data_IF_992116201027
#
_entry.id   IF_992116201027
#
_cell.length_a   1.000
_cell.length_b   1.000
_cell.length_c   1.000
_cell.angle_alpha   90.00
_cell.angle_beta   90.00
_cell.angle_gamma   90.00
#
_symmetry.space_group_name_H-M   'P 1'
#
loop_
_entity.id
_entity.type
_entity.pdbx_description
1 polymer ?
#
# COMPACT_ATOMS: atom_id res chain seq x y z
N UNK A 1 -31.28 31.82 -9.35
CA UNK A 1 -29.95 30.93 -9.90
C UNK A 1 -30.39 31.51 -11.51
N UNK A 2 -29.44 31.48 -12.25
CA UNK A 2 -29.05 32.00 -13.54
C UNK A 2 -28.35 30.48 -13.85
N UNK A 3 -28.79 29.25 -14.33
CA UNK A 3 -28.37 28.38 -14.91
C UNK A 3 -27.22 28.97 -16.32
N UNK A 4 -25.88 28.79 -15.68
CA UNK A 4 -25.04 28.65 -16.77
C UNK A 4 -24.32 27.55 -17.23
N UNK A 5 -25.16 27.08 -18.37
CA UNK A 5 -24.60 26.02 -19.26
C UNK A 5 -23.90 26.40 -20.37
N UNK A 6 -23.00 27.16 -20.52
CA UNK A 6 -22.05 27.53 -21.37
C UNK A 6 -20.41 27.12 -20.70
N UNK A 7 -20.53 25.73 -21.35
CA UNK A 7 -19.07 25.01 -21.66
C UNK A 7 -17.91 25.92 -21.58
N UNK A 8 -18.24 27.21 -22.32
CA UNK A 8 -17.20 28.56 -22.65
C UNK A 8 -16.63 28.62 -21.14
N UNK A 9 -17.71 28.83 -20.21
CA UNK A 9 -17.54 29.86 -19.27
C UNK A 9 -16.65 29.13 -18.05
N UNK A 10 -17.16 28.11 -18.52
CA UNK A 10 -16.25 27.13 -17.47
C UNK A 10 -14.94 26.55 -17.70
N UNK A 11 -14.83 26.52 -18.97
CA UNK A 11 -13.34 26.55 -20.15
C UNK A 11 -12.61 27.91 -19.65
N UNK A 12 -13.72 29.13 -19.24
CA UNK A 12 -12.82 30.12 -18.90
C UNK A 12 -12.01 30.30 -17.77
N UNK A 13 -12.94 30.13 -17.10
CA UNK A 13 -13.24 29.67 -15.23
C UNK A 13 -12.08 29.17 -15.24
N UNK A 14 -11.75 28.31 -15.43
CA UNK A 14 -10.79 27.24 -15.35
C UNK A 14 -9.19 27.49 -15.47
N UNK A 15 -9.46 28.37 -16.94
CA UNK A 15 -8.39 29.05 -17.18
C UNK A 15 -7.20 30.55 -16.76
N UNK A 16 -8.81 30.90 -15.72
CA UNK A 16 -8.41 32.42 -14.98
C UNK A 16 -7.56 31.40 -13.67
N UNK A 17 -8.62 30.42 -13.18
CA UNK A 17 -8.40 30.14 -11.87
C UNK A 17 -6.97 29.09 -11.96
N UNK A 18 -6.28 28.62 -13.05
CA UNK A 18 -5.25 28.44 -13.62
C UNK A 18 -3.78 29.54 -13.90
N UNK A 19 -4.44 30.57 -14.05
CA UNK A 19 -3.46 31.75 -14.26
C UNK A 19 -3.38 32.29 -12.94
N UNK A 20 -4.91 32.90 -11.91
CA UNK A 20 -4.85 33.44 -10.31
C UNK A 20 -3.82 32.44 -9.67
N UNK A 21 -4.06 30.82 -10.09
CA UNK A 21 -3.57 29.91 -8.82
C UNK A 21 -2.08 30.21 -8.48
N UNK A 22 -1.06 30.32 -9.80
CA UNK A 22 -0.06 29.73 -9.88
C UNK A 22 0.95 30.58 -8.67
N UNK A 23 0.44 31.88 -8.60
CA UNK A 23 0.98 32.52 -7.48
C UNK A 23 0.76 32.82 -5.81
N UNK A 24 -0.51 33.27 -6.11
CA UNK A 24 -1.31 32.93 -4.75
C UNK A 24 -1.84 32.07 -4.25
N UNK A 25 -2.22 30.88 -5.01
CA UNK A 25 -1.89 29.53 -4.57
C UNK A 25 -0.41 28.84 -3.75
N UNK A 26 0.55 29.68 -4.71
CA UNK A 26 1.75 28.94 -3.78
C UNK A 26 2.44 29.68 -2.53
N UNK A 27 1.43 30.75 -2.52
CA UNK A 27 1.70 31.33 -1.20
C UNK A 27 1.17 30.62 -0.05
N UNK A 28 -0.45 30.29 -0.42
CA UNK A 28 -0.64 29.15 0.82
C UNK A 28 -0.68 27.85 0.63
N UNK A 29 -0.22 27.28 -0.24
CA UNK A 29 0.71 26.48 -0.02
C UNK A 29 1.42 26.02 0.06
N UNK A 30 2.63 27.21 0.10
CA UNK A 30 3.68 27.41 0.95
C UNK A 30 3.17 27.47 2.51
N UNK A 31 2.80 27.92 2.68
CA UNK A 31 1.72 28.39 3.87
C UNK A 31 1.42 27.26 4.56
N UNK A 32 0.20 26.20 4.25
CA UNK A 32 -0.19 25.10 4.31
C UNK A 32 0.76 24.03 4.81
N UNK A 33 1.67 23.89 3.75
CA UNK A 33 2.79 22.94 3.74
C UNK A 33 3.64 23.34 4.82
N UNK A 34 3.97 24.59 5.34
CA UNK A 34 4.93 24.52 6.67
C UNK A 34 4.40 24.38 8.20
N UNK A 35 2.70 24.93 8.06
CA UNK A 35 2.10 24.32 8.96
C UNK A 35 1.63 22.57 9.57
N UNK A 36 1.79 22.58 8.34
CA UNK A 36 1.41 20.81 8.08
C UNK A 36 2.91 20.12 8.82
N UNK A 37 4.14 20.80 7.94
CA UNK A 37 5.43 20.31 8.50
C UNK A 37 6.14 20.62 9.54
N UNK A 38 4.95 21.64 10.49
CA UNK A 38 5.17 21.81 11.73
C UNK A 38 4.86 20.52 12.78
N UNK A 39 3.51 20.24 12.19
CA UNK A 39 2.51 19.33 12.82
C UNK A 39 3.23 17.90 12.96
N UNK A 40 3.90 17.84 11.71
CA UNK A 40 4.55 16.46 11.54
C UNK A 40 5.81 15.98 12.16
N UNK A 41 6.34 17.56 12.49
CA UNK A 41 7.90 17.43 13.12
C UNK A 41 7.66 17.66 14.68
N UNK A 42 6.37 17.69 14.53
CA UNK A 42 5.99 17.45 16.39
C UNK A 42 5.13 16.36 16.99
N UNK A 43 5.14 15.82 16.15
CA UNK A 43 5.02 13.88 16.31
C UNK A 43 5.83 13.23 17.38
N UNK A 44 5.24 12.21 18.30
CA UNK A 44 6.25 11.91 19.56
C UNK A 44 7.47 11.81 19.03
N UNK A 45 7.62 10.76 18.22
CA UNK A 45 8.38 10.16 17.65
C UNK A 45 9.00 9.92 16.28
N UNK A 46 10.05 8.98 15.39
CA UNK A 46 9.92 8.28 14.50
C UNK A 46 9.12 7.31 14.00
N UNK A 47 8.51 6.73 14.85
CA UNK A 47 7.53 5.43 14.77
C UNK A 47 6.60 6.10 14.23
N UNK A 48 5.93 7.05 14.70
CA UNK A 48 4.61 7.75 14.61
C UNK A 48 4.59 8.31 12.65
N UNK A 49 5.91 9.45 12.58
CA UNK A 49 6.41 9.65 11.42
C UNK A 49 6.36 8.88 10.41
N UNK A 50 7.14 7.83 10.59
CA UNK A 50 6.75 6.89 9.43
C UNK A 50 5.65 6.29 9.32
N UNK A 51 4.66 5.92 10.05
CA UNK A 51 3.64 5.45 10.25
C UNK A 51 2.57 6.49 9.58
N UNK A 52 2.70 7.98 9.40
CA UNK A 52 2.11 8.63 8.36
C UNK A 52 2.53 8.65 7.20
N UNK A 53 3.94 8.79 6.96
CA UNK A 53 4.03 8.33 5.74
C UNK A 53 3.71 7.08 4.87
N UNK A 54 3.94 6.27 5.50
CA UNK A 54 2.86 4.99 4.94
C UNK A 54 1.71 5.35 4.26
N UNK A 55 1.07 5.96 5.21
CA UNK A 55 -0.58 6.39 4.63
C UNK A 55 -0.47 6.68 3.44
N UNK A 56 0.49 7.86 2.89
CA UNK A 56 0.77 8.02 1.59
C UNK A 56 0.67 6.79 0.27
N UNK A 57 1.06 6.30 0.68
CA UNK A 57 0.96 4.75 -0.20
C UNK A 57 -0.26 4.70 -1.23
N UNK A 58 -1.54 4.96 -0.14
CA UNK A 58 -2.87 4.79 -0.52
C UNK A 58 -3.34 5.51 -1.86
N UNK A 59 -4.34 5.54 -2.66
CA UNK A 59 -4.84 6.75 -3.54
C UNK A 59 -5.30 8.23 -2.58
N UNK A 60 -5.79 9.20 -3.37
CA UNK A 60 -6.45 10.23 -3.15
C UNK A 60 -7.83 9.49 -2.12
N UNK A 61 -8.51 10.28 -1.42
CA UNK A 61 -9.47 9.41 -1.00
C UNK A 61 -9.67 7.85 -0.66
N UNK A 62 -9.23 7.41 -0.65
CA UNK A 62 -9.04 5.89 0.00
C UNK A 62 -9.37 5.50 1.27
N UNK A 63 -10.31 4.67 1.41
CA UNK A 63 -10.84 4.11 2.92
C UNK A 63 -9.78 3.22 2.78
N UNK A 64 -9.03 3.09 4.14
CA UNK A 64 -7.96 2.10 4.44
C UNK A 64 -8.97 1.44 5.56
N UNK A 65 -9.11 0.02 5.32
CA UNK A 65 -9.07 -0.73 6.19
C UNK A 65 -8.54 -0.79 7.40
N UNK A 66 -9.14 -0.35 8.69
CA UNK A 66 -8.27 -0.10 10.03
C UNK A 66 -7.46 -1.53 10.20
N UNK A 67 -7.97 -2.80 10.52
CA UNK A 67 -7.51 -3.30 10.86
C UNK A 67 -6.43 -3.85 9.50
N UNK A 68 -6.11 -3.93 8.25
CA UNK A 68 -5.23 -3.92 7.31
C UNK A 68 -4.05 -2.95 7.72
N UNK A 69 -4.45 -1.79 8.10
CA UNK A 69 -3.07 -0.27 8.29
C UNK A 69 -2.15 -1.01 8.98
N UNK A 70 -3.21 -1.71 10.59
CA UNK A 70 -2.71 -2.35 11.42
C UNK A 70 -1.52 -3.49 11.17
N UNK A 71 -1.98 -4.49 10.19
CA UNK A 71 -1.50 -5.48 9.56
C UNK A 71 0.01 -5.31 9.14
N UNK A 72 -0.16 -4.34 7.98
CA UNK A 72 0.99 -3.25 7.68
C UNK A 72 1.97 -2.41 8.16
N UNK A 73 1.27 -2.07 9.12
CA UNK A 73 2.81 -1.69 9.81
C UNK A 73 3.06 -2.50 10.86
N UNK A 74 2.35 -3.63 11.30
CA UNK A 74 3.11 -4.41 12.29
C UNK A 74 3.86 -5.48 11.36
N UNK A 75 3.82 -5.69 10.22
CA UNK A 75 3.94 -6.62 9.23
C UNK A 75 5.36 -5.52 8.36
N UNK A 76 5.60 -4.61 8.45
CA UNK A 76 6.50 -3.76 7.90
C UNK A 76 7.31 -3.40 8.83
N UNK A 77 7.23 -3.85 10.01
CA UNK A 77 8.24 -3.42 11.01
C UNK A 77 8.36 -1.88 10.96
N UNK A 78 7.29 -1.09 11.11
CA UNK A 78 6.82 0.54 11.73
C UNK A 78 7.07 0.46 13.10
N UNK A 79 6.13 -0.89 13.49
CA UNK A 79 6.00 -0.83 14.71
C UNK A 79 6.70 -2.09 15.27
N UNK A 80 7.18 -1.75 16.97
CA UNK A 80 8.38 -2.69 17.41
C UNK A 80 7.52 -3.52 18.30
N UNK A 81 8.69 -4.37 18.37
CA UNK A 81 8.22 -6.11 18.64
C UNK A 81 7.60 -5.74 19.62
N UNK A 82 6.42 -5.87 20.08
CA UNK A 82 5.34 -6.79 21.03
C UNK A 82 5.25 -7.82 21.85
N UNK A 83 4.95 -8.09 22.94
CA UNK A 83 4.86 -9.35 23.34
C UNK A 83 3.48 -10.03 22.89
N UNK A 84 2.65 -9.08 22.54
CA UNK A 84 1.62 -9.99 22.07
C UNK A 84 0.46 -9.23 20.91
N UNK A 85 -0.38 -9.93 20.75
CA UNK A 85 -1.47 -8.84 19.56
C UNK A 85 -2.23 -7.67 20.20
N UNK A 86 -2.29 -8.46 21.55
CA UNK A 86 -3.04 -6.82 22.61
C UNK A 86 -2.43 -5.62 21.97
N UNK A 87 -1.87 -5.54 22.72
CA UNK A 87 0.20 -4.59 23.24
C UNK A 87 0.32 -4.34 21.40
N UNK A 88 0.47 -4.76 20.51
CA UNK A 88 0.29 -4.37 19.39
C UNK A 88 -0.80 -3.35 18.96
N UNK A 89 -1.76 -4.01 18.79
CA UNK A 89 -3.16 -3.15 18.88
C UNK A 89 -3.41 -1.85 19.32
N UNK A 90 -3.02 -1.97 20.88
CA UNK A 90 -2.70 -1.00 21.92
C UNK A 90 -2.14 0.49 21.25
N UNK A 91 -0.57 -0.29 20.71
CA UNK A 91 0.24 1.02 20.69
C UNK A 91 -0.25 1.95 19.19
N UNK A 92 -1.02 0.57 17.85
CA UNK A 92 -1.23 1.11 17.31
C UNK A 92 -2.21 2.22 16.90
N UNK A 93 -3.01 1.91 18.00
CA UNK A 93 -4.27 2.94 18.49
C UNK A 93 -3.76 4.40 19.24
N UNK A 94 -2.71 4.43 20.01
CA UNK A 94 -2.11 5.52 20.16
C UNK A 94 -1.83 6.13 18.86
N UNK A 95 -0.79 5.55 18.16
CA UNK A 95 -0.41 6.26 17.07
C UNK A 95 -1.52 6.51 15.63
N UNK A 96 -2.70 5.82 15.65
CA UNK A 96 -3.70 6.54 15.24
C UNK A 96 -4.46 7.44 15.85
N UNK A 97 -4.92 7.83 17.16
CA UNK A 97 -5.31 8.52 17.48
C UNK A 97 -4.33 10.29 17.58
N UNK A 98 -3.44 10.20 17.90
CA UNK A 98 -1.97 10.91 17.49
C UNK A 98 -2.46 11.59 15.96
N UNK A 99 -2.29 10.74 15.25
CA UNK A 99 -2.46 10.82 13.65
C UNK A 99 -3.63 11.66 13.53
N UNK A 100 -5.11 11.23 14.18
CA UNK A 100 -6.06 12.20 13.93
C UNK A 100 -6.30 13.19 14.92
N UNK A 101 -5.49 13.57 15.80
CA UNK A 101 -5.41 14.35 16.71
C UNK A 101 -4.90 16.14 15.98
N UNK A 102 -3.66 15.42 15.45
CA UNK A 102 -2.73 16.05 14.21
C UNK A 102 -3.29 16.36 13.32
N UNK A 103 -4.49 15.87 12.50
CA UNK A 103 -5.42 16.35 11.56
C UNK A 103 -4.94 15.58 10.36
N UNK A 104 -4.34 14.48 10.69
CA UNK A 104 -2.92 13.46 9.57
C UNK A 104 -4.11 12.56 9.07
N UNK A 105 -5.06 11.96 10.24
CA UNK A 105 -5.78 11.16 9.25
C UNK A 105 -7.50 10.89 10.20
N UNK A 106 -8.27 11.03 9.56
CA UNK A 106 -9.62 11.11 9.97
C UNK A 106 -10.55 9.57 9.76
N UNK A 107 -11.35 9.24 10.85
CA UNK A 107 -12.51 8.01 10.93
C UNK A 107 -13.18 8.02 9.51
N UNK A 108 -13.48 7.17 9.01
CA UNK A 108 -14.20 6.99 7.58
C UNK A 108 -14.81 5.42 8.10
N UNK A 109 -16.13 5.23 7.47
CA UNK A 109 -16.80 3.52 7.58
C UNK A 109 -16.73 3.39 6.08
N UNK A 110 -16.54 1.99 5.59
CA UNK A 110 -16.87 1.19 4.81
C UNK A 110 -18.59 1.06 4.30
N UNK A 111 -18.90 0.52 3.51
CA UNK A 111 -20.39 -0.12 3.44
C UNK A 111 -20.63 -1.33 4.53
N UNK A 112 -20.09 -2.00 4.97
CA UNK A 112 -20.22 -2.64 6.32
C UNK A 112 -20.69 -1.65 7.43
N UNK A 113 -20.22 -0.46 7.84
CA UNK A 113 -19.87 -0.01 9.18
C UNK A 113 -18.42 -0.59 9.56
N UNK A 114 -17.80 -1.19 8.76
CA UNK A 114 -16.31 -1.03 9.57
C UNK A 114 -15.39 -0.12 9.14
N UNK A 115 -14.60 0.42 10.41
CA UNK A 115 -14.29 1.56 10.46
C UNK A 115 -12.46 1.24 9.47
N UNK A 116 -12.62 2.65 9.36
CA UNK A 116 -11.46 2.80 8.24
C UNK A 116 -10.71 4.43 8.05
N UNK A 117 -9.70 4.07 8.08
CA UNK A 117 -8.40 5.61 8.28
C UNK A 117 -8.82 6.24 6.79
N UNK A 118 -8.83 7.69 6.62
CA UNK A 118 -8.84 7.81 5.42
C UNK A 118 -7.61 9.60 5.67
N UNK A 119 -6.41 9.36 4.76
CA UNK A 119 -5.73 10.99 4.58
C UNK A 119 -6.76 11.37 3.31
N UNK A 120 -6.65 13.11 4.29
CA UNK A 120 -6.48 13.94 3.40
C UNK A 120 -5.92 14.32 1.91
N UNK A 121 -6.13 14.92 1.08
CA UNK A 121 -5.63 15.44 -0.09
C UNK A 121 -4.06 16.27 0.10
N UNK A 122 -4.15 17.34 0.74
CA UNK A 122 -2.99 18.70 1.13
C UNK A 122 -1.79 17.84 1.99
N UNK A 123 -2.45 16.50 3.35
CA UNK A 123 -1.77 15.84 4.40
C UNK A 123 -0.86 14.78 3.29
N UNK A 124 -2.04 13.96 2.22
CA UNK A 124 -1.28 13.08 1.36
C UNK A 124 -0.11 13.67 0.44
N UNK A 125 -0.50 15.14 0.18
CA UNK A 125 0.31 15.83 -1.02
C UNK A 125 1.84 16.38 -0.37
N UNK A 126 1.75 16.38 1.21
CA UNK A 126 2.71 16.81 1.93
C UNK A 126 3.82 15.21 2.18
N UNK A 127 3.11 14.53 2.82
CA UNK A 127 3.95 12.99 2.77
C UNK A 127 4.46 12.61 1.51
N UNK A 128 4.07 12.61 0.71
CA UNK A 128 4.35 12.21 -0.92
C UNK A 128 5.65 13.76 -1.14
N UNK A 129 5.58 14.57 -0.43
CA UNK A 129 6.91 15.64 -1.25
C UNK A 129 7.75 15.42 0.02
N UNK A 130 7.44 15.05 1.39
CA UNK A 130 8.37 14.70 2.03
C UNK A 130 9.36 13.33 1.48
N UNK A 131 8.37 11.59 1.34
CA UNK A 131 8.98 11.51 0.93
C UNK A 131 9.83 10.99 -0.51
N UNK A 132 9.65 12.03 -1.76
CA UNK A 132 10.04 12.28 -2.47
C UNK A 132 10.91 12.94 -2.35
N UNK A 133 11.50 14.27 -1.55
CA UNK A 133 12.96 14.44 -0.99
C UNK A 133 14.03 13.82 0.02
N UNK A 134 13.31 13.10 0.55
CA UNK A 134 13.78 11.67 0.45
C UNK A 134 14.30 10.84 0.15
N UNK A 135 14.01 10.56 -1.04
CA UNK A 135 14.62 9.47 -2.55
C UNK A 135 13.97 7.87 -1.42
N UNK A 136 12.97 8.24 -0.97
CA UNK A 136 13.08 6.41 -0.23
C UNK A 136 11.41 6.01 -0.77
N UNK A 137 10.26 6.60 -1.50
CA UNK A 137 9.27 5.97 -1.73
C UNK A 137 9.07 5.97 -2.99
N UNK A 138 8.03 5.15 -4.16
CA UNK A 138 7.63 5.69 -5.52
C UNK A 138 6.43 5.58 -5.07
N UNK A 139 5.33 6.39 -5.03
CA UNK A 139 3.92 6.43 -4.79
C UNK A 139 3.32 7.00 -6.33
N UNK A 140 2.50 6.01 -6.66
CA UNK A 140 1.82 6.27 -8.08
C UNK A 140 0.58 5.63 -8.04
N UNK A 141 -0.35 5.09 -7.18
CA UNK A 141 -1.51 4.53 -7.08
C UNK A 141 -2.13 5.69 -8.42
N UNK A 142 -3.10 5.17 -8.60
CA UNK A 142 -4.66 5.63 -9.32
C UNK A 142 -4.49 6.54 -10.42
N UNK A 143 -3.24 6.28 -11.22
CA UNK A 143 -2.38 7.70 -12.14
C UNK A 143 -2.51 6.98 -13.59
N UNK A 144 -3.29 5.77 -13.28
CA UNK A 144 -3.34 5.18 -15.37
C UNK A 144 -2.36 4.62 -15.72
N UNK A 145 -1.02 4.02 -15.01
CA UNK A 145 -0.28 3.47 -15.64
C UNK A 145 -0.48 2.08 -15.90
N UNK A 146 -0.23 1.49 -17.68
CA UNK A 146 -0.65 1.08 -18.27
C UNK A 146 0.92 0.54 -18.68
N UNK A 147 1.40 0.52 -17.95
CA UNK A 147 3.36 -0.10 -18.38
C UNK A 147 3.97 -0.29 -17.12
N UNK A 148 4.91 -1.60 -16.68
CA UNK A 148 5.51 -1.65 -16.22
C UNK A 148 6.62 -0.53 -15.59
N UNK A 149 7.31 -0.44 -14.73
CA UNK A 149 8.61 0.43 -13.98
C UNK A 149 9.42 -0.43 -15.19
N UNK A 150 10.32 0.50 -15.86
CA UNK A 150 11.33 -0.03 -16.29
C UNK A 150 12.58 0.37 -15.92
N UNK A 151 13.78 -0.60 -15.78
CA UNK A 151 15.16 0.03 -15.74
C UNK A 151 15.51 1.05 -14.32
N UNK A 152 16.02 1.97 -14.15
CA UNK A 152 16.30 2.83 -13.44
C UNK A 152 15.08 3.23 -12.53
N UNK A 153 13.93 2.94 -13.32
CA UNK A 153 12.87 3.53 -12.18
C UNK A 153 12.68 2.08 -10.90
N UNK A 154 13.43 1.41 -11.04
CA UNK A 154 13.87 0.10 -9.80
C UNK A 154 15.03 0.50 -9.24
N UNK A 155 15.01 1.87 -8.26
CA UNK A 155 16.51 2.43 -7.79
C UNK A 155 16.73 1.21 -6.55
N UNK A 156 17.66 1.07 -5.67
CA UNK A 156 18.44 0.52 -5.09
C UNK A 156 17.76 1.34 -3.49
N UNK A 157 17.46 2.56 -3.45
CA UNK A 157 17.24 3.78 -2.86
C UNK A 157 15.89 3.31 -1.48
N UNK A 158 14.86 2.40 -2.39
CA UNK A 158 13.73 2.49 -2.10
C UNK A 158 12.96 1.49 -1.18
N UNK A 159 12.31 2.20 -0.33
CA UNK A 159 11.63 0.99 1.03
C UNK A 159 10.36 0.98 0.65
N UNK A 160 9.34 1.87 0.12
CA UNK A 160 8.44 1.46 0.13
C UNK A 160 8.05 2.06 -1.27
N UNK A 161 7.03 1.17 -2.43
CA UNK A 161 6.25 1.45 -3.64
C UNK A 161 4.67 0.62 -3.35
N UNK A 162 4.56 1.74 -4.47
CA UNK A 162 2.56 1.97 -4.62
C UNK A 162 2.37 1.69 -5.75
N UNK A 163 2.05 0.81 -6.57
CA UNK A 163 1.20 0.91 -7.77
C UNK A 163 -0.31 0.30 -7.91
N UNK A 164 -0.56 0.98 -6.72
CA UNK A 164 -2.08 0.58 -6.24
C UNK A 164 -2.88 0.93 -7.54
N UNK A 165 -4.54 0.69 -8.15
CA UNK A 165 -5.43 1.11 -8.89
C UNK A 165 -4.74 2.12 -10.27
N UNK A 166 -4.03 0.88 -10.76
CA UNK A 166 -3.02 0.99 -11.95
C UNK A 166 -3.99 -0.10 -13.28
N UNK A 167 -3.70 0.09 -14.15
CA UNK A 167 -4.02 -0.84 -15.34
C UNK A 167 -2.93 -1.78 -16.23
N UNK A 168 -1.89 -2.32 -15.08
CA UNK A 168 -0.84 -2.43 -15.37
C UNK A 168 -1.03 -3.94 -15.78
N UNK A 169 -1.02 -4.47 -17.26
CA UNK A 169 -0.54 -5.90 -17.73
C UNK A 169 -0.07 -6.68 -17.23
N UNK A 170 1.38 -6.50 -16.74
CA UNK A 170 2.37 -7.43 -16.78
C UNK A 170 3.19 -6.73 -15.96
N UNK A 171 3.57 -7.29 -14.66
CA UNK A 171 4.90 -7.05 -13.79
C UNK A 171 6.62 -7.75 -14.79
N UNK A 172 7.24 -7.11 -15.72
CA UNK A 172 8.46 -7.45 -16.21
C UNK A 172 9.82 -7.43 -15.46
N UNK A 173 10.93 -8.28 -15.71
CA UNK A 173 12.47 -8.15 -14.99
C UNK A 173 12.23 -8.60 -13.93
N UNK A 174 13.49 -7.98 -13.14
CA UNK A 174 14.10 -8.68 -11.78
C UNK A 174 14.64 -7.51 -10.85
N UNK A 175 14.00 -6.33 -10.73
CA UNK A 175 13.73 -5.89 -10.14
C UNK A 175 15.26 -5.42 -8.86
N UNK A 176 16.02 -4.82 -9.12
CA UNK A 176 17.00 -4.63 -7.77
C UNK A 176 17.26 -3.84 -6.71
N UNK A 177 16.15 -3.78 -5.75
CA UNK A 177 15.90 -3.26 -5.07
C UNK A 177 15.78 -3.58 -3.11
N UNK A 178 17.54 -3.42 -2.61
CA UNK A 178 17.46 -4.43 -1.36
C UNK A 178 16.94 -3.71 -0.10
N UNK A 179 16.48 -2.83 -0.39
CA UNK A 179 15.60 -2.31 1.22
C UNK A 179 14.43 -1.96 0.46
N UNK A 180 13.98 -2.35 -0.40
CA UNK A 180 12.07 -2.37 -0.84
C UNK A 180 11.61 -3.52 0.30
N UNK A 181 10.95 -2.59 1.16
CA UNK A 181 9.91 -3.28 2.57
C UNK A 181 8.80 -3.29 2.32
N UNK A 182 8.41 -2.80 1.46
CA UNK A 182 6.91 -2.85 1.11
C UNK A 182 6.32 -2.91 -0.13
N UNK A 183 5.68 -3.68 -1.31
CA UNK A 183 5.17 -3.30 -2.34
C UNK A 183 3.49 -3.99 -2.34
N UNK A 184 3.06 -2.85 -2.86
CA UNK A 184 1.58 -2.67 -3.18
C UNK A 184 1.01 -2.24 -4.63
N UNK A 185 0.33 -3.11 -5.26
CA UNK A 185 -0.28 -3.53 -6.44
C UNK A 185 -1.58 -4.04 -6.28
N UNK A 186 -2.17 -3.92 -5.37
CA UNK A 186 -3.68 -4.54 -5.55
C UNK A 186 -4.77 -2.84 -6.28
N UNK A 187 -5.70 -3.84 -6.94
CA UNK A 187 -6.30 -3.31 -8.00
C UNK A 187 -6.13 -2.84 -8.92
N UNK A 188 -4.84 -3.66 -9.54
CA UNK A 188 -4.41 -4.07 -10.84
C UNK A 188 -5.60 -5.22 -11.49
N UNK A 189 -6.51 -4.90 -11.94
CA UNK A 189 -7.35 -6.24 -12.74
C UNK A 189 -6.31 -6.46 -13.83
N UNK A 190 -6.29 -6.06 -15.09
CA UNK A 190 -5.43 -6.27 -15.86
C UNK A 190 -3.93 -7.24 -15.88
N UNK A 191 -3.30 -6.96 -14.70
CA UNK A 191 -2.47 -7.51 -14.16
C UNK A 191 -2.34 -9.35 -14.27
N UNK A 192 -1.88 -9.61 -15.37
CA UNK A 192 -2.25 -11.47 -15.40
C UNK A 192 -1.27 -11.99 -14.36
N UNK A 193 0.05 -11.58 -15.86
CA UNK A 193 1.55 -12.26 -15.23
C UNK A 193 2.80 -11.00 -14.58
N UNK A 194 3.15 -11.87 -14.33
CA UNK A 194 4.65 -11.51 -12.91
C UNK A 194 5.99 -12.36 -13.65
N UNK A 195 7.25 -12.04 -13.98
CA UNK A 195 7.83 -12.80 -14.45
C UNK A 195 8.69 -13.46 -12.73
N UNK A 196 8.66 -14.80 -13.76
CA UNK A 196 8.96 -15.98 -12.53
C UNK A 196 10.27 -15.59 -11.62
N UNK A 197 10.80 -14.28 -11.91
CA UNK A 197 12.49 -14.43 -10.87
C UNK A 197 12.01 -12.67 -10.17
N UNK A 198 10.75 -12.38 -10.62
CA UNK A 198 10.53 -11.00 -10.36
C UNK A 198 11.02 -10.31 -8.98
N UNK A 199 10.65 -11.86 -7.80
CA UNK A 199 11.00 -11.12 -6.91
C UNK A 199 12.27 -11.44 -6.08
N UNK A 200 13.33 -12.32 -7.07
CA UNK A 200 14.59 -13.02 -6.63
C UNK A 200 15.69 -12.31 -5.86
N UNK A 201 15.12 -10.45 -6.20
CA UNK A 201 16.02 -9.64 -5.42
C UNK A 201 15.75 -8.16 -4.28
N UNK A 202 14.77 -8.94 -4.07
CA UNK A 202 13.77 -8.23 -2.86
C UNK A 202 13.94 -8.67 -1.50
N UNK A 203 15.07 -8.93 -1.38
CA UNK A 203 15.55 -9.54 0.01
C UNK A 203 14.90 -9.26 1.56
N UNK A 204 15.01 -7.42 1.25
CA UNK A 204 13.69 -6.77 2.59
C UNK A 204 12.25 -6.95 2.70
N UNK A 205 11.50 -7.62 1.55
CA UNK A 205 10.92 -7.55 1.18
C UNK A 205 9.86 -8.17 2.46
N UNK A 206 8.69 -7.58 3.11
CA UNK A 206 8.11 -7.78 4.07
C UNK A 206 6.59 -7.83 4.09
N UNK A 207 6.04 -6.74 2.80
CA UNK A 207 4.92 -6.55 3.05
C UNK A 207 4.67 -6.53 1.63
N UNK A 208 3.55 -7.53 1.00
CA UNK A 208 3.26 -8.16 -0.12
C UNK A 208 1.65 -7.37 -0.79
N UNK A 209 1.34 -7.02 -1.37
CA UNK A 209 -0.10 -7.00 -1.13
C UNK A 209 -0.01 -6.78 -3.17
N UNK A 210 -1.49 -7.89 -3.50
CA UNK A 210 -1.30 -8.17 -5.06
C UNK A 210 -2.67 -8.38 -5.10
N UNK A 211 -3.21 -7.80 -3.91
CA UNK A 211 -4.91 -8.28 -4.07
C UNK A 211 -5.93 -7.56 -5.51
N UNK A 212 -7.20 -7.98 -5.51
CA UNK A 212 -7.72 -8.05 -6.63
C UNK A 212 -6.95 -7.83 -8.18
N UNK A 213 -6.11 -8.25 -8.46
CA UNK A 213 -5.27 -8.66 -9.77
C UNK A 213 -6.08 -9.75 -10.48
N UNK A 214 -5.89 -9.77 -11.83
CA UNK A 214 -6.07 -10.67 -12.74
C UNK A 214 -4.87 -11.81 -13.02
N UNK A 215 -4.17 -12.40 -11.61
CA UNK A 215 -3.38 -13.04 -11.95
C UNK A 215 -4.13 -14.77 -11.59
N UNK A 216 -3.41 -15.92 -12.67
CA UNK A 216 -3.94 -16.66 -12.77
C UNK A 216 -2.68 -17.99 -12.09
N UNK A 217 -1.89 -17.30 -12.06
CA UNK A 217 -0.30 -18.04 -11.08
C UNK A 217 0.43 -17.31 -10.81
N UNK A 218 0.70 -17.64 -9.19
CA UNK A 218 1.78 -17.07 -8.57
C UNK A 218 3.36 -16.98 -8.48
N UNK A 219 3.84 -16.26 -9.22
CA UNK A 219 5.94 -17.03 -9.30
C UNK A 219 6.21 -17.62 -8.35
N UNK A 220 7.51 -18.54 -8.48
CA UNK A 220 7.66 -18.61 -7.77
C UNK A 220 8.81 -17.90 -7.52
N UNK A 221 9.28 -17.23 -7.42
CA UNK A 221 10.24 -16.38 -6.85
C UNK A 221 9.41 -15.66 -5.90
N UNK A 222 7.85 -15.95 -5.08
CA UNK A 222 7.63 -15.04 -3.87
C UNK A 222 7.98 -16.66 -3.17
N UNK A 223 8.22 -17.39 -3.16
CA UNK A 223 8.51 -18.32 -2.18
C UNK A 223 10.16 -18.19 -1.77
N UNK A 224 11.01 -17.52 -2.39
CA UNK A 224 12.04 -17.03 -1.93
C UNK A 224 11.89 -16.08 -1.00
N UNK A 225 11.30 -15.18 -0.81
CA UNK A 225 10.92 -13.88 0.48
C UNK A 225 10.85 -14.27 1.61
N UNK A 226 12.82 -15.01 2.11
CA UNK A 226 12.56 -15.64 3.41
C UNK A 226 12.02 -14.52 4.49
N UNK A 227 12.36 -12.61 4.54
CA UNK A 227 11.49 -11.97 5.31
C UNK A 227 10.30 -11.24 4.94
N UNK A 228 9.19 -11.99 4.25
CA UNK A 228 8.35 -11.86 3.90
C UNK A 228 7.41 -12.24 5.07
N UNK A 229 6.71 -10.76 5.54
CA UNK A 229 5.73 -11.06 6.91
C UNK A 229 4.18 -10.83 6.81
N UNK A 230 4.16 -10.20 5.52
CA UNK A 230 2.69 -10.26 4.86
C UNK A 230 2.50 -10.15 3.12
N UNK A 231 1.50 -11.58 3.16
CA UNK A 231 1.29 -12.10 1.61
C UNK A 231 -0.37 -11.74 1.36
N UNK A 232 -0.78 -10.70 0.91
CA UNK A 232 -2.12 -10.51 0.48
C UNK A 232 -2.65 -10.79 -0.95
N UNK A 233 -3.39 -11.68 -1.26
CA UNK A 233 -3.90 -12.03 -2.69
C UNK A 233 -5.65 -12.08 -2.86
N UNK A 234 -5.81 -11.26 -1.40
CA UNK A 234 -7.74 -11.19 -1.16
C UNK A 234 -8.27 -10.95 -3.04
N UNK A 235 -9.34 -11.78 -3.08
CA UNK A 235 -10.05 -11.83 -4.20
C UNK A 235 -9.53 -11.46 -5.88
N UNK A 236 -8.05 -12.53 -5.74
CA UNK A 236 -7.33 -12.70 -7.11
C UNK A 236 -8.24 -14.21 -7.62
N UNK A 237 -9.59 -13.70 -7.82
CA UNK A 237 -10.24 -15.02 -8.19
C UNK A 237 -10.10 -15.87 -9.51
N UNK A 238 -9.11 -15.26 -10.24
CA UNK A 238 -8.60 -16.38 -11.40
C UNK A 238 -7.44 -16.97 -10.72
N UNK A 239 -6.55 -16.67 -9.15
CA UNK A 239 -5.99 -17.23 -9.47
C UNK A 239 -6.05 -18.86 -9.14
N UNK A 240 -5.11 -19.26 -9.71
CA UNK A 240 -5.86 -21.12 -9.13
C UNK A 240 -4.24 -21.98 -9.09
N UNK A 241 -3.21 -21.57 -8.59
CA UNK A 241 -1.79 -21.85 -8.97
C UNK A 241 -0.94 -20.67 -8.17
N UNK A 242 -0.30 -21.90 -7.28
CA UNK A 242 0.79 -21.09 -6.47
C UNK A 242 2.02 -22.15 -6.20
N UNK A 243 3.03 -21.38 -5.68
CA UNK A 243 4.64 -22.10 -5.89
C UNK A 243 4.55 -23.43 -5.12
N UNK A 244 4.85 -24.56 -5.27
CA UNK A 244 4.78 -25.74 -4.89
C UNK A 244 5.27 -26.15 -3.33
N UNK A 245 5.69 -24.79 -2.68
CA UNK A 245 6.28 -24.88 -1.26
C UNK A 245 5.99 -23.21 -1.09
N UNK A 246 6.21 -23.32 0.93
CA UNK A 246 6.44 -21.94 1.45
C UNK A 246 7.12 -22.07 2.32
N UNK A 247 7.97 -23.06 2.53
CA UNK A 247 8.70 -23.71 3.52
C UNK A 247 10.09 -22.43 3.90
N UNK A 248 9.97 -21.55 3.04
CA UNK A 248 11.21 -20.38 3.38
C UNK A 248 10.40 -19.47 3.23
N UNK A 249 9.20 -19.55 3.83
CA UNK A 249 8.86 -18.02 4.40
C UNK A 249 8.40 -18.23 5.51
N UNK A 250 8.87 -18.39 6.64
CA UNK A 250 9.68 -18.84 7.85
C UNK A 250 9.16 -17.41 8.80
N UNK A 251 9.10 -15.91 8.13
CA UNK A 251 8.54 -14.97 9.35
C UNK A 251 7.01 -14.62 8.74
N UNK A 252 6.23 -15.40 7.68
CA UNK A 252 4.83 -14.89 6.99
C UNK A 252 4.29 -14.67 8.64
N UNK A 253 3.81 -13.78 8.88
CA UNK A 253 2.77 -13.36 10.06
C UNK A 253 1.11 -13.16 9.58
N UNK A 254 1.20 -13.13 8.81
CA UNK A 254 -0.39 -12.71 7.57
C UNK A 254 -0.16 -13.53 6.21
N UNK A 255 -1.09 -14.67 5.68
CA UNK A 255 -1.65 -15.10 4.60
C UNK A 255 -3.14 -14.93 4.08
N UNK A 256 -3.29 -14.20 3.24
CA UNK A 256 -4.56 -14.11 2.88
C UNK A 256 -4.85 -14.25 1.62
N UNK A 257 -5.80 -15.80 1.13
CA UNK A 257 -6.08 -16.44 0.33
C UNK A 257 -7.60 -16.45 -0.16
N UNK A 258 -8.56 -15.02 0.53
CA UNK A 258 -9.59 -15.33 0.77
C UNK A 258 -10.37 -15.01 -1.05
N UNK A 259 -11.07 -15.43 -0.96
CA UNK A 259 -11.56 -15.20 -2.99
C UNK A 259 -10.88 -15.92 -3.79
N UNK A 260 -9.89 -16.22 -3.24
CA UNK A 260 -9.00 -16.90 -5.07
C UNK A 260 -9.56 -18.66 -5.34
N UNK A 261 -9.20 -18.70 -6.55
CA UNK A 261 -9.35 -20.55 -6.96
C UNK A 261 -8.59 -21.33 -6.76
N UNK A 262 -7.72 -20.91 -5.40
CA UNK A 262 -6.31 -22.08 -4.76
C UNK A 262 -7.37 -23.39 -4.45
N UNK A 263 -6.87 -24.56 -4.91
CA UNK A 263 -7.87 -25.46 -4.11
C UNK A 263 -7.06 -26.19 -2.99
N UNK A 264 -5.85 -26.62 -3.47
CA UNK A 264 -5.05 -27.15 -2.47
C UNK A 264 -3.75 -26.40 -2.13
N UNK A 265 -3.66 -26.15 -0.63
CA UNK A 265 -2.33 -25.15 -0.30
C UNK A 265 -1.08 -26.55 -0.48
N UNK A 266 0.11 -25.78 -0.54
CA UNK A 266 1.12 -27.21 0.45
C UNK A 266 1.01 -27.33 1.03
N UNK A 267 1.54 -29.28 1.66
CA UNK A 267 1.96 -29.84 2.88
C UNK A 267 2.49 -28.72 3.75
N UNK A 268 3.53 -28.11 3.28
CA UNK A 268 4.60 -27.27 4.02
C UNK A 268 3.52 -26.10 5.13
N UNK A 269 2.38 -25.86 4.62
CA UNK A 269 1.96 -24.89 5.11
C UNK A 269 2.17 -25.18 6.94
N UNK A 270 2.03 -25.96 7.97
CA UNK A 270 2.30 -26.36 8.75
C UNK A 270 3.27 -25.83 9.49
N UNK A 271 4.32 -25.88 8.57
CA UNK A 271 5.71 -25.35 8.70
C UNK A 271 5.65 -23.70 9.10
N UNK A 272 4.96 -22.88 8.99
CA UNK A 272 4.89 -21.67 8.86
C UNK A 272 4.41 -20.93 10.69
N UNK A 273 5.53 -20.88 11.40
CA UNK A 273 5.37 -21.28 12.69
C UNK A 273 5.02 -19.95 13.23
N UNK A 274 4.78 -18.29 12.65
CA UNK A 274 5.20 -16.97 12.96
C UNK A 274 3.59 -17.00 12.15
N UNK A 275 2.89 -17.55 11.42
CA UNK A 275 1.43 -17.23 11.01
C UNK A 275 0.41 -17.35 12.12
N UNK A 276 0.09 -15.68 12.12
CA UNK A 276 -0.96 -15.17 12.99
C UNK A 276 -2.49 -14.99 12.62
N UNK A 277 -2.43 -14.45 11.32
CA UNK A 277 -3.70 -14.69 10.27
C UNK A 277 -3.79 -15.25 9.54
N UNK A 278 -4.29 -16.35 9.02
CA UNK A 278 -4.84 -16.94 7.99
C UNK A 278 -5.98 -16.97 7.88
N UNK A 279 -6.23 -16.07 6.49
CA UNK A 279 -7.55 -15.73 5.69
C UNK A 279 -7.75 -16.83 4.47
N UNK A 280 -8.63 -18.35 4.15
CA UNK A 280 -9.28 -18.55 3.53
C UNK A 280 -10.49 -18.64 2.88
N UNK A 281 -11.47 -17.41 3.44
CA UNK A 281 -12.74 -17.51 3.28
C UNK A 281 -13.10 -17.46 1.48
N UNK A 282 -14.20 -18.34 1.21
CA UNK A 282 -14.78 -18.11 0.05
C UNK A 282 -13.88 -18.82 -1.02
N UNK A 283 -12.79 -19.29 -0.82
CA UNK A 283 -12.11 -20.23 -1.48
C UNK A 283 -12.42 -21.37 -1.62
N UNK A 284 -11.87 -22.56 -2.66
CA UNK A 284 -12.72 -23.88 -2.87
C UNK A 284 -12.07 -24.54 -2.73
N UNK A 285 -11.32 -25.21 -1.43
CA UNK A 285 -10.76 -25.82 -0.97
C UNK A 285 -11.31 -27.16 -1.28
N UNK A 286 -10.24 -28.53 -1.41
CA UNK A 286 -10.62 -29.54 -0.98
C UNK A 286 -9.67 -30.58 -0.07
N UNK A 287 -10.46 -30.72 0.93
CA UNK A 287 -9.48 -31.40 2.06
C UNK A 287 -8.67 -32.85 1.95
#
# INVERSE_FOLDING_TARGET
MREVEDRREWRNALLELRRSSKNEIRGIESEVFEHGKFSYSSLRNDMVRECFLYCALFPDNYRINLSELIEYWVAGGLIGDYPNREAENDECSVIINELKNARFLETAFNENSAECMKMHNIERDMAINITRVQNRFIVKPGIGLNKPLQGEEWSNNFERISLMKNNIPVLLGEPRCPKLTTLLVQENHALKNISSCFFGHLPALKVLDMSRTGLEVLPVSVSELINLRSLVLRDCTRLKQQPSSFEKLKDLMVLNLSNTGIEILPSEMGNLRNLRTLNLCQARWEI
#
